data_IF_153818261309
#
_entry.id   IF_153818261309
#
_cell.length_a   1.000
_cell.length_b   1.000
_cell.length_c   1.000
_cell.angle_alpha   90.00
_cell.angle_beta   90.00
_cell.angle_gamma   90.00
#
_symmetry.space_group_name_H-M   'P 1'
#
loop_
_entity.id
_entity.type
_entity.pdbx_description
1 polymer ?
#
# COMPACT_ATOMS: atom_id res chain seq x y z
N UNK A 1 -2.49 -25.52 -8.32
CA UNK A 1 -1.91 -25.05 -6.86
C UNK A 1 -2.66 -24.28 -6.28
N UNK A 2 -2.87 -24.47 -4.91
CA UNK A 2 -3.60 -23.33 -4.13
C UNK A 2 -2.12 -22.89 -3.29
N UNK A 3 -2.76 -21.31 -3.28
CA UNK A 3 -1.76 -20.71 -1.98
C UNK A 3 -2.88 -20.21 -0.73
N UNK A 4 -2.58 -20.62 0.51
CA UNK A 4 -3.51 -20.47 1.77
C UNK A 4 -2.62 -19.45 2.51
N UNK A 5 -3.76 -18.31 2.52
CA UNK A 5 -3.35 -17.29 4.05
C UNK A 5 -3.94 -17.22 4.73
N UNK A 6 -4.14 -17.62 5.74
CA UNK A 6 -4.47 -17.76 7.22
C UNK A 6 -4.45 -16.30 7.79
N UNK A 7 -6.02 -15.01 7.87
CA UNK A 7 -5.84 -14.85 8.57
C UNK A 7 -6.06 -14.88 10.10
N UNK A 8 -5.52 -13.75 11.25
CA UNK A 8 -6.49 -13.43 11.90
C UNK A 8 -6.92 -12.28 12.75
N UNK A 9 -7.98 -12.85 14.32
CA UNK A 9 -8.48 -11.29 14.36
C UNK A 9 -7.33 -10.79 15.38
N UNK A 10 -6.96 -10.00 14.99
CA UNK A 10 -5.47 -9.09 15.73
C UNK A 10 -5.79 -8.44 17.28
N UNK A 11 -6.75 -8.60 17.78
CA UNK A 11 -7.16 -8.53 19.34
C UNK A 11 -8.13 -9.97 19.78
N UNK A 12 -8.16 -10.60 19.14
CA UNK A 12 -8.51 -11.73 19.49
C UNK A 12 -7.33 -13.39 18.54
N UNK A 13 -6.25 -13.34 19.58
CA UNK A 13 -5.67 -13.88 18.70
C UNK A 13 -5.52 -15.56 18.62
N UNK A 14 -6.67 -16.25 19.13
CA UNK A 14 -7.54 -17.17 19.01
C UNK A 14 -8.16 -17.70 17.76
N UNK A 15 -8.72 -16.25 17.08
CA UNK A 15 -9.68 -16.60 15.89
C UNK A 15 -8.68 -16.46 14.63
N UNK A 16 -9.20 -16.95 13.83
CA UNK A 16 -8.96 -17.58 12.12
C UNK A 16 -9.37 -17.67 11.23
N UNK A 17 -8.95 -17.15 9.90
CA UNK A 17 -9.82 -17.67 8.73
C UNK A 17 -9.07 -17.85 7.98
N UNK A 18 -9.11 -18.75 7.02
CA UNK A 18 -8.16 -19.27 6.17
C UNK A 18 -8.97 -18.44 4.75
N UNK A 19 -8.27 -18.07 3.91
CA UNK A 19 -8.53 -17.43 2.47
C UNK A 19 -7.70 -18.10 1.14
N UNK A 20 -8.46 -18.69 0.44
CA UNK A 20 -7.90 -19.77 -0.38
C UNK A 20 -7.34 -19.25 -1.68
N UNK A 21 -5.92 -18.71 -2.21
CA UNK A 21 -5.97 -18.16 -3.65
C UNK A 21 -5.74 -19.14 -4.88
N UNK A 22 -6.24 -19.09 -5.64
CA UNK A 22 -6.58 -19.62 -6.98
C UNK A 22 -5.11 -19.04 -7.60
N UNK A 23 -4.00 -19.19 -8.24
CA UNK A 23 -2.81 -18.72 -8.88
C UNK A 23 -3.87 -19.08 -10.21
N UNK A 24 -3.41 -18.06 -11.22
CA UNK A 24 -3.41 -18.27 -12.57
C UNK A 24 -2.86 -19.12 -12.86
N UNK A 25 -2.94 -20.02 -14.18
CA UNK A 25 -2.48 -20.78 -15.35
C UNK A 25 -1.46 -19.70 -16.12
N UNK A 26 -0.68 -18.95 -15.59
CA UNK A 26 0.49 -18.55 -16.54
C UNK A 26 2.15 -18.40 -16.01
N UNK A 27 2.71 -18.04 -16.34
CA UNK A 27 4.07 -18.11 -16.47
C UNK A 27 4.53 -16.98 -15.34
N UNK A 28 3.97 -16.28 -15.33
CA UNK A 28 4.58 -15.01 -14.46
C UNK A 28 3.54 -15.64 -12.63
N UNK A 29 2.56 -16.55 -12.90
CA UNK A 29 1.80 -17.15 -11.59
C UNK A 29 2.74 -17.76 -10.73
N UNK A 30 2.98 -18.90 -11.77
CA UNK A 30 3.59 -20.06 -11.25
C UNK A 30 5.45 -19.53 -10.73
N UNK A 31 5.48 -18.33 -11.17
CA UNK A 31 7.22 -17.93 -10.69
C UNK A 31 6.80 -17.03 -9.63
N UNK A 32 5.94 -16.54 -9.50
CA UNK A 32 5.33 -15.85 -7.91
C UNK A 32 5.41 -16.97 -7.14
N UNK A 33 4.45 -17.96 -7.06
CA UNK A 33 4.25 -19.15 -6.42
C UNK A 33 5.83 -19.55 -5.81
N UNK A 34 6.89 -19.59 -7.07
CA UNK A 34 8.12 -20.10 -6.26
C UNK A 34 8.69 -18.82 -5.74
N UNK A 35 8.29 -17.43 -5.78
CA UNK A 35 9.05 -16.43 -5.27
C UNK A 35 8.45 -16.08 -3.75
N UNK A 36 7.30 -16.66 -3.74
CA UNK A 36 6.62 -16.48 -2.32
C UNK A 36 7.09 -17.49 -1.47
N UNK A 37 7.23 -18.87 -2.00
CA UNK A 37 7.76 -19.97 -1.33
C UNK A 37 9.08 -19.66 -0.81
N UNK A 38 9.69 -19.15 -1.67
CA UNK A 38 11.21 -18.57 -1.03
C UNK A 38 11.22 -17.57 -0.04
N UNK A 39 10.10 -16.96 0.25
CA UNK A 39 10.28 -15.79 1.47
C UNK A 39 9.40 -16.66 2.27
N UNK A 40 8.78 -17.62 2.35
CA UNK A 40 8.25 -17.99 3.23
C UNK A 40 9.54 -19.18 4.29
N UNK A 41 10.21 -19.82 3.44
CA UNK A 41 11.32 -20.14 3.19
C UNK A 41 12.38 -19.82 4.31
N UNK A 42 12.13 -18.35 4.02
CA UNK A 42 13.61 -17.70 4.32
C UNK A 42 12.97 -17.64 5.84
N UNK A 43 11.68 -17.35 6.24
CA UNK A 43 10.70 -16.58 7.49
C UNK A 43 11.14 -15.10 7.19
N UNK A 44 10.53 -14.75 6.24
CA UNK A 44 11.04 -13.13 5.97
C UNK A 44 9.78 -12.21 6.40
N UNK A 45 10.20 -11.22 6.91
CA UNK A 45 9.58 -10.50 8.06
C UNK A 45 8.36 -9.74 7.28
N UNK A 46 6.96 -10.25 7.18
CA UNK A 46 6.01 -9.42 6.97
C UNK A 46 5.84 -7.70 7.33
N UNK A 47 5.63 -6.98 6.24
CA UNK A 47 5.20 -5.84 6.72
C UNK A 47 3.75 -5.47 7.32
N UNK A 48 3.39 -5.67 8.68
CA UNK A 48 1.89 -5.33 9.02
C UNK A 48 1.55 -4.09 9.27
N UNK A 49 2.33 -2.80 9.20
CA UNK A 49 1.80 -1.71 9.99
C UNK A 49 1.56 -1.25 8.47
N UNK A 50 1.48 -1.10 7.05
CA UNK A 50 1.14 -1.05 5.96
C UNK A 50 0.54 -1.41 5.10
N UNK A 51 -0.57 -2.68 5.64
CA UNK A 51 -0.60 -4.01 4.89
C UNK A 51 -2.58 -4.05 4.62
N UNK A 52 -3.18 -2.96 5.31
CA UNK A 52 -4.59 -3.11 5.19
C UNK A 52 -4.77 -1.62 4.68
N UNK A 53 -6.14 -1.45 4.22
CA UNK A 53 -6.13 -0.22 3.01
C UNK A 53 -7.86 0.19 2.97
N UNK A 54 -8.18 1.40 3.61
CA UNK A 54 -9.75 1.59 3.39
C UNK A 54 -10.89 0.32 3.86
N UNK A 55 -10.42 -0.33 5.19
CA UNK A 55 -11.01 -1.12 5.73
C UNK A 55 -12.33 -0.47 7.24
N UNK A 56 -13.11 0.14 6.36
CA UNK A 56 -14.07 0.79 7.78
C UNK A 56 -14.62 0.55 9.22
N UNK A 57 -14.72 -0.88 8.47
CA UNK A 57 -15.42 -1.51 10.45
C UNK A 57 -13.68 -2.46 10.91
N UNK A 58 -12.30 -2.11 10.40
CA UNK A 58 -11.27 -2.91 11.15
C UNK A 58 -10.99 -2.08 12.55
N UNK A 59 -10.41 -2.50 13.30
CA UNK A 59 -9.71 -2.32 14.52
C UNK A 59 -8.94 -0.84 14.60
N UNK A 60 -8.25 -0.97 13.37
CA UNK A 60 -7.00 0.06 13.03
C UNK A 60 -7.98 1.11 12.83
N UNK A 61 -9.04 1.61 13.36
CA UNK A 61 -10.10 3.18 13.26
C UNK A 61 -9.86 4.49 13.34
N UNK A 62 -10.46 5.29 12.71
CA UNK A 62 -9.48 6.84 12.45
C UNK A 62 -9.08 7.07 13.87
N UNK A 63 -9.95 6.75 15.01
CA UNK A 63 -9.46 7.60 15.95
C UNK A 63 -8.10 7.02 16.31
N UNK A 64 -7.85 5.50 16.38
CA UNK A 64 -6.67 5.03 17.07
C UNK A 64 -5.81 5.45 15.44
N UNK A 65 -5.39 5.68 14.29
CA UNK A 65 -4.74 5.80 13.65
C UNK A 65 -4.18 7.71 13.53
N UNK A 66 -5.56 8.46 13.83
CA UNK A 66 -4.46 9.33 14.49
C UNK A 66 -4.11 10.02 15.63
N UNK A 67 -4.54 9.32 16.59
CA UNK A 67 -4.00 9.00 17.68
C UNK A 67 -2.48 8.53 17.87
N UNK A 68 -2.52 7.23 16.80
CA UNK A 68 -0.30 7.04 16.70
C UNK A 68 0.19 7.79 15.83
N UNK A 69 -0.83 8.82 14.75
CA UNK A 69 -0.31 9.84 13.69
C UNK A 69 0.10 10.88 14.91
N UNK A 70 -0.22 11.53 15.60
CA UNK A 70 0.06 12.32 16.77
C UNK A 70 1.10 11.99 17.94
N UNK A 71 0.94 10.41 18.31
CA UNK A 71 2.17 10.26 18.75
C UNK A 71 3.59 10.05 18.33
N UNK A 72 3.57 9.81 17.02
CA UNK A 72 4.52 9.82 16.23
C UNK A 72 5.21 11.02 15.99
N UNK A 73 4.15 12.07 15.34
CA UNK A 73 4.99 13.53 15.37
C UNK A 73 5.09 14.61 17.07
N UNK A 74 4.94 13.74 17.87
CA UNK A 74 4.78 14.42 19.13
C UNK A 74 6.81 13.86 19.45
N UNK A 75 6.89 12.48 19.28
CA UNK A 75 8.39 12.13 19.16
C UNK A 75 9.29 12.74 18.47
N UNK A 76 8.67 13.07 17.38
CA UNK A 76 9.65 13.77 15.91
C UNK A 76 9.58 15.35 16.27
N UNK A 77 8.78 15.87 17.09
CA UNK A 77 9.00 16.89 17.75
C UNK A 77 9.83 17.41 19.30
N UNK A 78 9.68 16.20 19.68
CA UNK A 78 10.41 15.94 21.13
C UNK A 78 11.87 15.72 20.77
N UNK A 79 12.39 15.09 19.80
CA UNK A 79 13.95 15.25 19.30
C UNK A 79 14.25 16.32 19.09
N UNK A 80 13.30 17.46 18.07
CA UNK A 80 13.74 18.62 17.75
C UNK A 80 13.94 19.37 18.39
N UNK A 81 13.28 19.46 19.61
CA UNK A 81 13.53 20.46 20.52
C UNK A 81 14.72 20.16 21.10
N UNK A 82 15.53 19.11 21.10
CA UNK A 82 16.85 18.89 21.56
C UNK A 82 17.65 19.86 20.88
N UNK A 83 17.66 20.78 19.86
CA UNK A 83 18.56 21.47 19.18
C UNK A 83 19.85 20.12 18.50
N UNK A 84 19.53 19.59 18.43
CA UNK A 84 20.64 18.32 17.80
C UNK A 84 20.57 18.61 16.35
N UNK A 85 19.31 18.62 15.75
CA UNK A 85 19.30 19.17 13.88
C UNK A 85 19.58 20.59 14.04
N UNK A 86 19.51 21.87 14.39
CA UNK A 86 19.65 23.11 14.71
C UNK A 86 21.35 22.96 15.08
N UNK A 87 21.24 22.79 15.83
CA UNK A 87 22.94 22.75 15.98
C UNK A 87 24.09 22.39 14.67
N UNK A 88 23.44 21.59 13.68
CA UNK A 88 24.54 21.12 12.30
C UNK A 88 23.26 21.49 11.45
N UNK A 89 22.66 23.10 11.18
CA UNK A 89 22.40 23.92 11.16
C UNK A 89 21.25 23.46 9.71
N UNK A 90 20.90 22.41 10.70
CA UNK A 90 19.51 22.54 9.90
C UNK A 90 18.05 23.24 10.68
N UNK A 91 17.41 23.73 9.57
CA UNK A 91 16.36 24.77 10.00
C UNK A 91 15.28 23.74 11.32
N UNK A 92 14.24 25.02 12.21
CA UNK A 92 13.43 24.12 12.59
C UNK A 92 12.32 24.09 12.67
N UNK A 93 11.83 22.55 12.94
CA UNK A 93 10.45 21.92 12.28
C UNK A 93 9.93 22.60 13.09
N UNK A 94 8.48 23.11 12.65
CA UNK A 94 7.23 23.06 13.17
C UNK A 94 6.37 22.12 12.84
N UNK A 95 6.21 21.08 13.40
CA UNK A 95 5.16 19.58 13.19
C UNK A 95 4.11 20.03 14.12
N UNK A 96 2.97 19.62 13.24
CA UNK A 96 1.86 19.30 14.47
C UNK A 96 1.71 18.64 15.00
N UNK A 97 1.36 18.50 16.24
CA UNK A 97 1.49 17.10 17.76
C UNK A 97 0.08 16.76 17.65
N UNK A 98 -1.35 17.32 17.25
CA UNK A 98 -2.31 16.45 17.42
C UNK A 98 -2.77 16.71 16.23
N UNK A 99 -3.18 15.65 15.78
CA UNK A 99 -4.23 14.96 14.94
C UNK A 99 -5.53 14.63 15.67
N UNK A 100 -6.60 14.91 15.31
CA UNK A 100 -8.08 13.84 15.59
C UNK A 100 -8.87 13.62 14.60
N UNK A 101 -9.86 12.84 14.57
CA UNK A 101 -11.10 12.48 13.28
C UNK A 101 -11.27 13.51 12.48
N UNK A 102 -11.58 14.54 13.49
CA UNK A 102 -12.35 15.65 13.03
C UNK A 102 -10.87 16.95 11.99
N UNK A 103 -9.94 16.37 12.09
CA UNK A 103 -8.95 17.44 12.22
C UNK A 103 -8.00 17.05 10.44
N UNK A 104 -8.21 15.32 9.87
CA UNK A 104 -7.78 14.84 9.19
C UNK A 104 -8.81 14.61 8.27
N UNK A 105 -10.22 14.32 8.34
CA UNK A 105 -11.35 13.87 8.29
C UNK A 105 -12.64 15.47 7.98
N UNK A 106 -13.07 15.38 6.68
CA UNK A 106 -13.63 16.82 6.59
C UNK A 106 -15.52 15.74 7.07
N UNK A 107 -16.04 17.47 7.71
CA UNK A 107 -17.13 17.02 8.34
C UNK A 107 -18.27 15.91 7.44
N UNK A 108 -18.74 15.02 7.90
CA UNK A 108 -19.65 13.81 7.12
C UNK A 108 -20.70 14.60 7.61
N UNK A 109 -21.53 14.97 6.40
CA UNK A 109 -23.05 15.71 6.50
C UNK A 109 -23.83 14.65 5.45
N UNK A 110 -25.26 15.09 5.36
CA UNK A 110 -26.15 14.65 4.65
C UNK A 110 -25.86 14.49 2.76
N UNK A 111 -25.25 15.53 2.74
CA UNK A 111 -24.68 16.39 1.10
C UNK A 111 -23.54 14.99 1.00
N UNK A 112 -24.20 14.25 -0.37
CA UNK A 112 -22.83 13.34 -0.89
C UNK A 112 -21.46 13.89 -1.33
N UNK A 113 -21.47 15.49 -1.47
CA UNK A 113 -20.66 15.83 -1.83
C UNK A 113 -19.21 15.92 -0.50
N UNK A 114 -19.96 15.72 0.81
CA UNK A 114 -19.20 16.17 2.09
C UNK A 114 -18.44 14.53 2.46
N UNK A 115 -17.40 15.10 3.61
CA UNK A 115 -16.19 14.14 4.22
C UNK A 115 -15.38 13.67 3.09
N UNK A 116 -14.85 12.90 3.62
CA UNK A 116 -13.49 12.63 2.64
C UNK A 116 -12.06 13.50 3.50
N UNK A 117 -11.09 12.83 3.40
CA UNK A 117 -9.59 13.20 3.77
C UNK A 117 -9.60 15.11 3.54
N UNK A 118 -9.05 15.34 4.77
CA UNK A 118 -8.88 16.99 4.76
C UNK A 118 -7.43 17.22 4.06
N UNK A 119 -7.83 17.24 3.13
CA UNK A 119 -6.10 17.57 2.12
C UNK A 119 -4.85 18.32 2.19
N UNK A 120 -5.43 19.36 3.12
CA UNK A 120 -4.73 20.57 3.66
C UNK A 120 -3.65 20.19 4.27
N UNK A 121 -4.55 19.30 5.49
CA UNK A 121 -3.76 18.28 6.88
C UNK A 121 -3.11 17.34 6.26
N UNK A 122 -3.53 16.52 5.24
CA UNK A 122 -2.91 15.16 4.65
C UNK A 122 -1.37 15.85 4.22
N UNK A 123 -1.76 16.53 3.32
CA UNK A 123 -0.47 17.44 2.28
C UNK A 123 0.44 17.58 3.82
N UNK A 124 -0.11 18.03 4.77
CA UNK A 124 0.77 18.78 5.61
C UNK A 124 2.07 17.64 6.61
N UNK A 125 0.58 17.10 6.63
CA UNK A 125 1.71 15.26 7.05
C UNK A 125 3.48 14.83 5.55
N UNK A 126 2.23 14.87 4.75
CA UNK A 126 3.31 14.07 3.06
C UNK A 126 4.42 15.18 3.26
N UNK A 127 4.36 16.37 3.18
CA UNK A 127 5.23 17.46 3.20
C UNK A 127 6.42 17.10 4.35
N UNK A 128 6.11 16.68 5.31
CA UNK A 128 6.92 16.77 6.77
C UNK A 128 7.42 15.33 6.76
N UNK A 129 7.18 14.20 6.28
CA UNK A 129 7.65 12.95 5.55
C UNK A 129 8.57 13.12 4.81
N UNK A 130 8.59 13.86 3.28
CA UNK A 130 9.12 13.89 2.13
C UNK A 130 10.26 14.94 2.73
N UNK A 131 10.66 15.87 3.81
CA UNK A 131 11.61 16.56 3.57
C UNK A 131 11.99 15.98 5.05
N UNK A 132 11.51 14.92 6.17
CA UNK A 132 12.51 14.22 7.00
C UNK A 132 13.38 12.79 7.08
N UNK A 133 12.52 12.79 5.85
CA UNK A 133 13.20 11.07 5.02
C UNK A 133 14.45 11.67 3.79
N UNK A 134 13.88 12.30 3.20
CA UNK A 134 14.54 12.73 2.18
C UNK A 134 13.99 11.46 1.02
N UNK A 135 14.83 11.42 -0.14
CA UNK A 135 14.24 10.06 -1.16
C UNK A 135 15.28 9.09 -1.08
N UNK A 136 15.37 7.69 -2.04
CA UNK A 136 15.65 6.34 -1.46
C UNK A 136 17.04 6.75 -2.00
N UNK A 137 17.55 7.70 -2.75
CA UNK A 137 18.94 7.57 -3.38
C UNK A 137 19.67 8.74 -2.27
N UNK A 138 19.17 9.62 -1.91
CA UNK A 138 19.28 10.73 -0.87
C UNK A 138 18.64 11.06 0.19
N UNK A 139 18.57 10.57 0.96
CA UNK A 139 18.17 10.29 2.51
C UNK A 139 18.76 11.86 2.80
N UNK A 140 17.65 12.07 3.95
CA UNK A 140 17.53 14.09 4.24
C UNK A 140 18.84 13.74 5.61
N UNK A 141 19.45 14.63 5.61
CA UNK A 141 20.09 14.77 7.20
C UNK A 141 19.61 14.52 8.03
N UNK A 142 18.53 15.58 8.41
CA UNK A 142 17.09 15.06 9.32
C UNK A 142 17.25 13.37 9.99
N UNK A 143 17.30 12.54 8.78
CA UNK A 143 16.87 11.16 8.69
C UNK A 143 18.42 10.44 9.12
N UNK A 144 19.14 10.84 8.27
CA UNK A 144 20.75 10.39 8.93
C UNK A 144 20.98 10.30 10.39
N UNK A 145 21.25 11.39 10.85
CA UNK A 145 21.35 11.89 12.33
C UNK A 145 20.06 11.59 13.44
N UNK A 146 18.99 11.42 12.60
CA UNK A 146 17.82 10.88 13.61
C UNK A 146 18.18 9.15 14.43
N UNK A 147 18.07 8.77 15.88
CA UNK A 147 17.96 7.41 16.29
C UNK A 147 17.04 6.81 15.45
N UNK A 148 17.00 5.37 15.97
CA UNK A 148 16.23 4.45 15.35
C UNK A 148 14.81 4.76 15.79
N UNK A 149 14.30 5.07 16.83
CA UNK A 149 13.18 5.21 17.42
C UNK A 149 12.84 6.38 16.52
N UNK A 150 13.61 7.53 16.31
CA UNK A 150 13.06 8.75 15.17
C UNK A 150 12.53 8.61 13.81
N UNK A 151 14.29 7.74 13.33
CA UNK A 151 13.62 7.15 12.06
C UNK A 151 12.23 6.28 11.65
N UNK A 152 11.68 5.45 13.02
CA UNK A 152 10.77 4.85 12.62
C UNK A 152 9.43 5.59 12.75
N UNK A 153 9.38 6.61 13.58
CA UNK A 153 8.23 8.03 13.94
C UNK A 153 8.49 8.76 12.51
N UNK A 154 9.24 8.73 11.65
CA UNK A 154 9.41 9.42 10.33
C UNK A 154 8.61 8.90 8.94
N UNK A 155 9.23 7.46 9.16
CA UNK A 155 8.24 6.10 8.36
C UNK A 155 6.68 6.35 8.71
N UNK A 156 6.51 6.55 10.05
CA UNK A 156 5.34 5.88 10.45
C UNK A 156 4.27 7.55 9.98
N UNK A 157 5.22 8.70 9.70
CA UNK A 157 4.10 9.53 9.29
C UNK A 157 3.44 9.21 7.86
N UNK A 158 3.97 8.83 7.07
CA UNK A 158 3.98 8.04 5.62
C UNK A 158 2.54 7.04 5.88
N UNK A 159 2.72 6.16 6.60
CA UNK A 159 2.55 5.44 6.42
C UNK A 159 1.10 5.62 7.08
N UNK A 160 0.85 6.13 8.11
CA UNK A 160 -0.28 6.48 9.00
C UNK A 160 -1.42 7.43 7.92
N UNK A 161 -0.17 8.08 7.03
CA UNK A 161 -0.77 9.20 6.23
C UNK A 161 -1.83 8.56 5.54
N UNK A 162 -1.00 7.82 4.52
CA UNK A 162 -2.10 7.15 3.70
C UNK A 162 -2.89 6.03 4.31
N UNK A 163 -2.94 5.45 5.33
CA UNK A 163 -4.32 4.55 5.74
C UNK A 163 -5.10 5.42 5.81
N UNK A 164 -4.33 6.69 6.52
CA UNK A 164 -5.97 7.91 6.91
C UNK A 164 -6.63 8.36 5.50
N UNK A 165 -5.64 8.28 4.80
CA UNK A 165 -6.54 9.20 3.28
C UNK A 165 -7.45 8.19 2.92
N UNK A 166 -7.08 6.82 2.65
CA UNK A 166 -7.95 5.46 1.94
C UNK A 166 -9.11 5.11 3.05
N UNK A 167 -8.69 5.20 4.17
CA UNK A 167 -10.03 5.06 4.99
C UNK A 167 -11.23 6.49 5.47
N UNK A 168 -10.47 7.48 5.32
CA UNK A 168 -11.60 8.82 5.02
C UNK A 168 -12.29 8.50 3.81
N UNK A 169 -11.51 8.72 2.46
CA UNK A 169 -12.47 8.03 1.48
C UNK A 169 -13.44 6.88 1.53
N UNK A 170 -13.43 5.67 2.53
CA UNK A 170 -13.95 4.62 2.60
C UNK A 170 -15.03 4.62 3.71
N UNK A 171 -14.47 5.72 5.00
CA UNK A 171 -15.94 6.16 5.66
C UNK A 171 -17.06 6.63 4.75
N UNK A 172 -16.11 7.85 3.79
CA UNK A 172 -17.41 8.92 3.11
C UNK A 172 -18.27 8.07 2.40
N UNK A 173 -17.20 6.76 1.34
CA UNK A 173 -18.23 5.81 0.74
C UNK A 173 -18.89 4.90 1.60
N UNK A 174 -18.63 4.57 2.65
CA UNK A 174 -19.41 3.47 3.58
C UNK A 174 -21.13 4.47 3.68
N UNK A 175 -20.89 6.35 4.00
CA UNK A 175 -22.13 6.88 4.31
C UNK A 175 -23.10 6.49 3.20
N UNK A 176 -22.34 7.38 2.07
CA UNK A 176 -23.15 7.91 0.75
C UNK A 176 -23.68 7.11 -0.48
N UNK A 177 -22.48 5.78 -0.57
CA UNK A 177 -22.23 5.04 -1.65
C UNK A 177 -21.98 3.38 -1.46
N UNK A 178 -22.51 2.52 0.01
CA UNK A 178 -21.87 1.92 0.43
C UNK A 178 -20.89 0.84 -0.28
N UNK A 179 -21.76 0.64 -1.65
CA UNK A 179 -21.37 -0.30 -2.84
C UNK A 179 -20.14 0.54 -3.45
N UNK A 180 -19.45 1.12 -2.50
CA UNK A 180 -18.02 1.69 -3.28
C UNK A 180 -16.63 1.76 -2.29
N UNK A 181 -17.06 1.94 -1.37
CA UNK A 181 -15.95 1.32 -0.49
C UNK A 181 -14.89 0.38 -1.37
N UNK A 182 -13.52 0.87 -0.88
CA UNK A 182 -12.16 0.37 -1.84
C UNK A 182 -11.36 -0.57 -0.58
N UNK A 183 -11.71 -1.17 0.15
CA UNK A 183 -10.27 -1.96 0.65
C UNK A 183 -9.85 -2.90 -0.13
N UNK A 184 -8.60 -2.73 0.13
CA UNK A 184 -7.24 -3.34 -0.19
C UNK A 184 -6.75 -4.17 0.36
N UNK A 185 -5.50 -5.12 0.24
CA UNK A 185 -4.42 -5.61 0.84
C UNK A 185 -3.25 -5.25 0.22
N UNK A 186 -2.46 -5.17 0.80
CA UNK A 186 -0.52 -4.97 0.14
C UNK A 186 0.18 -6.03 0.78
N UNK A 187 0.33 -7.19 0.29
CA UNK A 187 1.41 -8.20 1.18
C UNK A 187 3.05 -7.71 0.70
N UNK A 188 3.70 -7.39 1.49
CA UNK A 188 4.80 -6.91 1.39
C UNK A 188 5.88 -7.53 2.43
N UNK A 189 7.45 -8.05 1.80
CA UNK A 189 8.04 -8.29 2.60
C UNK A 189 9.04 -7.48 3.09
N UNK A 190 9.50 -7.22 4.09
CA UNK A 190 10.88 -6.70 4.36
C UNK A 190 12.06 -7.21 3.82
N UNK A 191 13.04 -6.57 2.59
CA UNK A 191 13.74 -6.57 1.80
C UNK A 191 13.32 -8.41 1.31
N UNK A 192 12.57 -8.54 0.57
CA UNK A 192 12.06 -9.08 -0.65
C UNK A 192 13.08 -9.70 -1.65
N UNK A 193 13.07 -10.89 -2.15
CA UNK A 193 13.70 -10.82 -3.39
C UNK A 193 13.15 -10.63 -4.32
N UNK A 194 14.09 -9.43 -5.46
CA UNK A 194 13.29 -9.05 -6.71
C UNK A 194 13.85 -9.74 -7.91
N UNK A 195 13.26 -10.27 -8.62
CA UNK A 195 13.35 -11.03 -9.80
C UNK A 195 13.53 -10.08 -11.21
N UNK A 196 14.18 -10.45 -12.27
CA UNK A 196 13.28 -9.96 -13.53
C UNK A 196 12.02 -9.87 -14.01
N UNK A 197 11.41 -9.36 -14.77
CA UNK A 197 10.54 -9.60 -15.54
C UNK A 197 10.94 -9.84 -17.14
N UNK A 198 10.69 -11.05 -17.59
CA UNK A 198 10.55 -11.52 -18.52
C UNK A 198 9.39 -10.52 -19.57
N UNK A 199 10.36 -10.92 -21.11
CA UNK A 199 8.77 -10.17 -22.24
C UNK A 199 7.56 -11.18 -21.80
N UNK A 200 7.48 -12.61 -21.59
CA UNK A 200 6.32 -13.34 -21.66
C UNK A 200 5.56 -12.16 -20.75
N UNK A 201 6.44 -12.45 -18.86
CA UNK A 201 5.22 -11.55 -17.87
C UNK A 201 4.62 -10.46 -18.30
N UNK A 202 5.04 -9.86 -19.21
CA UNK A 202 4.68 -8.07 -19.71
C UNK A 202 3.45 -8.02 -20.53
N UNK A 203 3.13 -9.20 -21.55
CA UNK A 203 1.79 -9.78 -21.98
C UNK A 203 1.02 -9.56 -21.06
N UNK A 204 0.65 -10.21 -19.83
CA UNK A 204 -0.07 -9.41 -18.63
C UNK A 204 -0.49 -8.31 -18.36
N UNK A 205 0.20 -7.12 -19.19
CA UNK A 205 -0.08 -5.82 -18.92
C UNK A 205 -1.06 -5.65 -20.23
N UNK A 206 -1.15 -6.18 -21.36
CA UNK A 206 -1.49 -6.20 -22.87
C UNK A 206 -3.10 -6.77 -22.30
N UNK A 207 -3.27 -7.80 -21.98
CA UNK A 207 -4.40 -8.88 -21.51
C UNK A 207 -5.39 -8.13 -20.12
N UNK A 208 -4.50 -7.55 -19.49
CA UNK A 208 -5.53 -6.81 -17.75
C UNK A 208 -5.66 -5.16 -18.08
N UNK A 209 -4.39 -4.47 -18.57
CA UNK A 209 -4.18 -3.13 -18.40
C UNK A 209 -4.19 -2.90 -17.05
N UNK A 210 -5.21 -1.63 -16.77
CA UNK A 210 -6.02 -1.15 -15.53
C UNK A 210 -6.78 -1.82 -14.76
N UNK A 211 -7.43 -2.66 -15.49
CA UNK A 211 -8.56 -3.82 -14.86
C UNK A 211 -7.92 -4.20 -13.04
N UNK A 212 -8.49 -4.11 -12.73
CA UNK A 212 -8.85 -4.24 -10.64
C UNK A 212 -10.28 -4.83 -10.46
N UNK A 213 -9.99 -6.17 -10.15
CA UNK A 213 -11.67 -6.81 -9.73
C UNK A 213 -11.56 -7.44 -8.71
N UNK A 214 -12.74 -7.76 -7.70
CA UNK A 214 -13.17 -7.83 -6.90
C UNK A 214 -12.66 -9.39 -6.50
N UNK A 215 -11.74 -9.55 -5.38
CA UNK A 215 -10.97 -10.98 -5.25
C UNK A 215 -9.78 -11.18 -5.88
N UNK A 216 -9.54 -10.35 -6.86
CA UNK A 216 -8.52 -10.93 -7.93
C UNK A 216 -7.16 -10.45 -7.13
N UNK A 217 -5.68 -11.09 -7.13
CA UNK A 217 -5.09 -11.17 -6.95
C UNK A 217 -3.49 -10.76 -7.75
N UNK A 218 -2.82 -9.35 -7.30
CA UNK A 218 -2.26 -8.66 -8.56
C UNK A 218 -1.34 -9.00 -8.20
N UNK A 219 0.17 -8.10 -8.93
CA UNK A 219 1.34 -8.27 -8.61
C UNK A 219 1.79 -7.40 -8.03
N UNK A 220 2.52 -7.17 -6.98
CA UNK A 220 2.97 -6.18 -6.29
C UNK A 220 3.99 -5.25 -6.88
N UNK A 221 3.67 -3.67 -6.85
CA UNK A 221 3.97 -2.77 -7.48
C UNK A 221 6.37 -3.16 -6.98
N UNK A 222 6.89 -3.36 -6.97
CA UNK A 222 7.79 -3.73 -6.38
C UNK A 222 9.24 -2.98 -6.36
N UNK A 223 9.26 -1.76 -6.91
CA UNK A 223 9.97 -0.94 -7.62
C UNK A 223 9.51 0.70 -7.13
N UNK A 224 10.17 1.89 -6.92
CA UNK A 224 10.38 2.88 -6.67
C UNK A 224 10.12 3.92 -7.76
N UNK A 225 9.65 4.57 -8.07
CA UNK A 225 8.79 5.40 -9.01
C UNK A 225 7.79 5.61 -9.48
N UNK A 226 7.83 7.14 -10.19
CA UNK A 226 6.80 7.30 -10.62
C UNK A 226 6.23 6.40 -11.95
N UNK A 227 4.92 5.81 -12.18
CA UNK A 227 4.25 5.15 -13.32
C UNK A 227 3.82 6.44 -14.19
N UNK A 228 3.62 6.09 -15.49
CA UNK A 228 3.07 6.78 -16.38
C UNK A 228 2.06 7.58 -15.79
N UNK A 229 0.87 6.98 -15.29
CA UNK A 229 -0.75 6.86 -15.12
C UNK A 229 -0.71 7.57 -13.79
N UNK A 230 0.38 7.45 -12.78
CA UNK A 230 0.40 9.07 -11.89
C UNK A 230 0.79 10.05 -12.35
N UNK A 231 2.24 9.89 -13.31
CA UNK A 231 2.43 11.43 -13.62
C UNK A 231 1.07 11.73 -14.86
N UNK A 232 0.34 11.23 -15.56
CA UNK A 232 -0.94 11.78 -16.26
C UNK A 232 -2.10 12.42 -14.86
N UNK A 233 -2.21 11.30 -13.86
CA UNK A 233 -3.04 11.99 -13.08
C UNK A 233 -2.53 12.98 -12.63
N UNK A 234 -1.82 12.88 -12.15
CA UNK A 234 -1.55 13.77 -10.87
C UNK A 234 -0.66 15.25 -11.65
N UNK A 235 0.13 15.52 -12.63
CA UNK A 235 0.23 16.60 -13.25
C UNK A 235 -0.55 16.58 -14.21
N UNK A 236 -1.40 16.10 -14.87
CA UNK A 236 -2.49 16.66 -15.31
C UNK A 236 -1.98 16.71 -16.76
N UNK A 237 -1.75 15.14 -17.37
CA UNK A 237 -1.17 15.07 -18.69
C UNK A 237 -0.87 16.28 -19.41
N UNK A 238 0.95 16.08 -18.48
CA UNK A 238 1.91 16.96 -18.89
C UNK A 238 2.60 17.14 -20.29
N UNK A 239 3.31 17.84 -21.37
CA UNK A 239 4.38 16.98 -22.11
C UNK A 239 5.38 16.64 -21.27
N UNK A 240 5.65 15.23 -21.81
CA UNK A 240 7.01 14.73 -21.07
C UNK A 240 8.45 15.47 -21.72
N UNK A 241 8.89 16.63 -20.35
CA UNK A 241 10.37 16.45 -20.80
C UNK A 241 11.18 15.67 -20.72
N UNK A 242 12.55 15.94 -20.52
CA UNK A 242 13.68 14.85 -20.13
C UNK A 242 13.63 14.57 -18.23
N UNK A 243 12.78 15.22 -17.31
CA UNK A 243 13.12 15.98 -15.95
C UNK A 243 11.60 14.60 -15.62
N UNK A 244 10.90 15.04 -16.46
CA UNK A 244 9.51 13.64 -15.95
C UNK A 244 10.03 12.65 -16.45
N UNK A 245 10.31 12.56 -17.65
CA UNK A 245 11.08 11.47 -17.96
C UNK A 245 12.19 10.48 -17.04
N UNK A 246 12.85 11.42 -16.56
CA UNK A 246 14.12 10.61 -15.61
C UNK A 246 13.36 10.09 -14.32
N UNK A 247 11.86 10.43 -14.07
CA UNK A 247 11.35 10.59 -12.79
C UNK A 247 10.72 8.93 -12.80
N UNK A 248 10.20 8.83 -14.22
CA UNK A 248 9.14 7.76 -14.65
C UNK A 248 10.41 5.97 -14.58
N UNK A 249 9.60 5.34 -13.73
CA UNK A 249 9.76 3.83 -13.73
C UNK A 249 9.10 2.82 -14.32
N UNK A 250 9.66 2.27 -15.57
CA UNK A 250 9.49 0.87 -15.95
C UNK A 250 9.46 0.26 -14.88
N UNK A 251 8.46 -0.60 -14.52
CA UNK A 251 8.22 -2.01 -13.69
C UNK A 251 9.39 -2.77 -14.47
N UNK A 252 10.66 -3.37 -13.45
CA UNK A 252 11.75 -4.08 -13.77
C UNK A 252 11.44 -5.66 -13.06
N UNK A 253 10.68 -5.82 -12.43
CA UNK A 253 10.95 -6.43 -11.01
C UNK A 253 9.59 -7.34 -10.60
N UNK A 254 9.61 -8.27 -10.35
CA UNK A 254 8.49 -8.84 -9.56
C UNK A 254 9.52 -9.75 -8.33
N UNK A 255 8.55 -10.27 -7.31
CA UNK A 255 8.81 -10.83 -6.17
C UNK A 255 7.95 -11.49 -5.70
N UNK A 256 7.90 -12.36 -4.60
CA UNK A 256 6.90 -12.90 -3.43
C UNK A 256 5.85 -12.17 -2.71
N UNK A 257 6.07 -10.71 -2.76
CA UNK A 257 5.21 -9.86 -2.61
C UNK A 257 3.70 -10.05 -3.59
N UNK A 258 2.43 -9.13 -3.27
CA UNK A 258 0.93 -9.39 -3.87
C UNK A 258 -0.02 -8.48 -3.26
N UNK A 259 -0.85 -7.95 -3.78
CA UNK A 259 -1.88 -6.91 -3.65
C UNK A 259 -3.29 -8.22 -3.48
N UNK A 260 -3.63 -7.69 -3.01
CA UNK A 260 -5.20 -8.47 -3.35
C UNK A 260 -6.81 -7.21 -3.20
N UNK A 261 -7.35 -6.79 -4.24
CA UNK A 261 -8.18 -5.86 -4.38
C UNK A 261 -9.82 -7.01 -3.87
N UNK A 262 -9.95 -5.88 -2.81
CA UNK A 262 -11.08 -6.39 -2.28
C UNK A 262 -12.31 -5.23 -2.74
N UNK A 263 -12.22 -4.02 -3.16
CA UNK A 263 -13.34 -3.08 -4.04
C UNK A 263 -13.98 -3.80 -4.97
N UNK A 264 -15.34 -3.35 -5.16
CA UNK A 264 -16.29 -3.82 -6.66
C UNK A 264 -15.09 -3.30 -7.54
N UNK A 265 -15.32 -4.25 -8.43
CA UNK A 265 -14.88 -4.63 -10.35
C UNK A 265 -14.56 -2.78 -10.44
N UNK A 266 -13.54 -2.26 -10.88
CA UNK A 266 -13.23 -1.22 -11.83
C UNK A 266 -12.28 -1.79 -13.61
N UNK A 267 -13.05 -1.97 -14.62
CA UNK A 267 -12.75 -2.57 -15.50
C UNK A 267 -13.28 -1.32 -16.78
N UNK A 268 -11.89 -1.30 -17.87
CA UNK A 268 -12.33 -1.22 -19.15
C UNK A 268 -13.56 -1.70 -19.72
N UNK A 269 -14.59 -0.29 -20.28
CA UNK A 269 -16.17 -0.78 -20.72
C UNK A 269 -16.74 -1.03 -19.78
N UNK A 270 -16.86 -1.23 -18.43
CA UNK A 270 -17.59 -1.03 -17.53
C UNK A 270 -18.50 -0.26 -16.56
N UNK A 271 -17.94 0.79 -17.02
CA UNK A 271 -17.98 1.99 -16.20
C UNK A 271 -17.50 3.38 -16.89
N UNK A 272 -18.26 4.12 -17.07
CA UNK A 272 -18.01 5.37 -18.46
C UNK A 272 -17.17 6.20 -17.59
N UNK A 273 -16.83 6.01 -16.33
CA UNK A 273 -15.60 7.31 -16.19
C UNK A 273 -14.44 6.41 -16.10
N UNK A 274 -14.34 5.02 -15.93
CA UNK A 274 -13.05 4.66 -15.92
C UNK A 274 -12.62 4.22 -17.60
N UNK A 275 -13.78 3.51 -18.48
CA UNK A 275 -13.16 4.00 -20.22
C UNK A 275 -12.98 5.30 -20.48
N UNK A 276 -13.49 6.42 -20.09
CA UNK A 276 -13.04 7.74 -20.53
C UNK A 276 -11.50 8.53 -19.92
N UNK A 277 -10.94 8.01 -18.74
CA UNK A 277 -10.24 7.84 -18.29
C UNK A 277 -8.75 7.50 -19.01
N UNK A 278 -9.23 5.78 -19.43
CA UNK A 278 -8.37 5.06 -19.87
C UNK A 278 -7.83 5.23 -21.46
N UNK A 279 -8.92 5.80 -22.21
CA UNK A 279 -9.16 6.35 -23.09
C UNK A 279 -8.43 7.72 -23.38
N UNK A 280 -8.57 8.88 -22.41
CA UNK A 280 -7.72 9.98 -22.33
C UNK A 280 -6.42 9.68 -22.27
N UNK A 281 -6.25 8.53 -21.59
CA UNK A 281 -4.57 8.53 -20.92
C UNK A 281 -4.04 7.59 -22.29
N UNK A 282 -4.62 6.73 -22.99
CA UNK A 282 -4.40 5.96 -24.36
C UNK A 282 -4.01 7.54 -25.29
N UNK A 283 -5.02 8.22 -25.16
CA UNK A 283 -4.50 9.17 -26.05
C UNK A 283 -3.33 10.15 -25.47
N UNK A 284 -3.00 10.65 -24.50
CA UNK A 284 -1.82 11.20 -24.21
C UNK A 284 -0.43 10.17 -24.57
N UNK A 285 -0.78 9.31 -23.99
CA UNK A 285 0.49 8.17 -24.37
C UNK A 285 0.91 8.27 -25.90
N UNK A 286 0.13 8.23 -26.81
CA UNK A 286 0.39 8.56 -28.22
C UNK A 286 1.08 10.01 -28.67
N UNK A 287 0.09 11.10 -27.83
CA UNK A 287 0.95 12.53 -28.24
C UNK A 287 2.05 12.45 -27.82
N UNK A 288 2.69 11.98 -26.66
CA UNK A 288 4.01 11.41 -26.37
C UNK A 288 4.71 10.78 -27.00
N UNK A 289 4.27 10.33 -28.09
CA UNK A 289 5.26 9.00 -28.90
C UNK A 289 5.13 8.18 -28.26
N UNK A 290 4.19 7.24 -27.24
CA UNK A 290 4.22 6.46 -26.74
C UNK A 290 3.42 5.48 -27.25
N UNK A 291 3.55 4.19 -27.74
CA UNK A 291 2.83 3.05 -28.38
C UNK A 291 1.78 2.32 -26.67
N UNK A 292 0.51 2.61 -26.36
CA UNK A 292 0.53 2.19 -25.60
C UNK A 292 0.11 0.55 -25.40
N UNK A 293 0.51 -0.16 -26.79
CA UNK A 293 0.44 -1.95 -26.90
C UNK A 293 1.93 -1.85 -26.64
N UNK A 294 2.56 -0.98 -25.88
CA UNK A 294 4.25 -1.52 -25.75
C UNK A 294 4.41 -1.91 -24.57
N UNK A 295 4.30 -3.61 -24.26
CA UNK A 295 4.79 -3.77 -22.76
C UNK A 295 5.38 -3.77 -22.20
N UNK A 296 6.41 -3.38 -22.58
CA UNK A 296 7.99 -2.45 -21.63
C UNK A 296 7.49 -1.15 -20.54
N UNK A 297 6.36 -0.61 -21.41
CA UNK A 297 6.09 0.41 -20.45
C UNK A 297 5.43 -0.09 -19.00
N UNK A 298 5.07 -1.12 -18.91
CA UNK A 298 4.74 -1.70 -17.67
C UNK A 298 3.16 -0.89 -17.58
N UNK A 299 2.43 -0.83 -18.88
CA UNK A 299 0.86 0.11 -18.34
C UNK A 299 -0.20 -0.76 -17.67
N UNK A 300 -0.16 -0.64 -16.37
CA UNK A 300 -1.40 -1.76 -15.61
C UNK A 300 -1.13 -2.66 -14.30
N UNK A 301 -1.90 -3.28 -14.40
CA UNK A 301 -1.81 -4.67 -13.46
C UNK A 301 -1.19 -5.86 -13.95
N UNK A 302 -0.79 -6.78 -13.08
CA UNK A 302 -0.28 -7.81 -13.50
C UNK A 302 -1.34 -9.15 -12.57
N UNK A 303 -1.92 -9.52 -13.42
CA UNK A 303 -3.04 -10.14 -12.14
C UNK A 303 -2.65 -12.01 -12.07
N UNK A 304 -2.20 -12.27 -10.99
CA UNK A 304 -1.61 -13.36 -10.16
C UNK A 304 -2.96 -14.67 -10.31
N UNK A 305 -4.12 -13.92 -10.04
CA UNK A 305 -4.82 -15.10 -9.74
C UNK A 305 -6.14 -14.45 -8.84
N UNK A 306 -6.94 -15.67 -8.21
CA UNK A 306 -8.23 -15.06 -7.84
C UNK A 306 -8.31 -15.82 -6.15
N UNK A 307 -9.11 -14.74 -5.58
CA UNK A 307 -9.64 -15.92 -4.38
C UNK A 307 -10.68 -16.90 -4.35
N UNK A 308 -10.70 -18.32 -4.03
CA UNK A 308 -11.76 -19.00 -4.22
C UNK A 308 -12.51 -18.36 -2.91
N UNK A 309 -13.84 -17.90 -2.99
CA UNK A 309 -14.93 -16.81 -2.08
C UNK A 309 -15.74 -17.91 -1.58
N UNK A 310 -16.14 -19.70 -2.04
CA UNK A 310 -17.35 -20.29 -1.77
C UNK A 310 -16.54 -20.58 -0.68
N UNK A 311 -15.05 -21.60 -1.05
CA UNK A 311 -14.36 -22.27 0.24
C UNK A 311 -13.66 -21.42 1.02
N UNK A 312 -13.36 -19.72 0.98
CA UNK A 312 -12.71 -19.01 1.84
C UNK A 312 -14.20 -18.24 2.99
N UNK A 313 -15.29 -18.05 2.44
CA UNK A 313 -15.91 -17.11 2.91
C UNK A 313 -17.40 -18.41 3.24
N UNK A 314 -18.02 -18.87 2.63
CA UNK A 314 -19.27 -20.07 2.16
C UNK A 314 -20.06 -18.90 1.60
N UNK A 315 -19.87 -17.75 0.68
CA UNK A 315 -20.13 -16.60 0.02
C UNK A 315 -19.71 -15.84 -0.81
N UNK A 316 -20.60 -15.55 -2.15
CA UNK A 316 -19.72 -14.36 -2.96
C UNK A 316 -20.14 -13.05 -2.69
N UNK A 317 -21.16 -12.91 -1.87
CA UNK A 317 -21.78 -11.32 -1.55
C UNK A 317 -20.26 -10.75 -0.88
N UNK A 318 -20.25 -9.73 -1.84
CA UNK A 318 -19.16 -8.61 -1.27
C UNK A 318 -19.33 -7.82 -0.07
N UNK A 319 -20.62 -7.72 0.03
CA UNK A 319 -20.83 -6.61 1.65
C UNK A 319 -20.78 -7.57 2.76
N UNK A 320 -21.21 -9.19 2.75
CA UNK A 320 -20.65 -10.49 3.93
C UNK A 320 -19.38 -10.45 4.01
N UNK A 321 -18.95 -10.36 2.95
CA UNK A 321 -17.36 -10.97 2.62
C UNK A 321 -16.53 -10.07 3.42
N UNK A 322 -16.76 -8.33 3.32
CA UNK A 322 -16.26 -7.38 3.75
C UNK A 322 -16.73 -6.96 5.54
N UNK A 323 -17.86 -7.38 5.93
CA UNK A 323 -18.41 -7.97 7.51
C UNK A 323 -17.30 -8.39 7.83
N UNK A 324 -16.97 -10.18 7.31
CA UNK A 324 -16.33 -10.72 7.93
C UNK A 324 -14.88 -10.41 7.97
N UNK A 325 -14.30 -9.93 7.08
CA UNK A 325 -12.90 -9.11 6.56
C UNK A 325 -12.36 -8.24 7.66
N UNK A 326 -13.24 -7.58 8.01
CA UNK A 326 -13.53 -6.19 9.21
C UNK A 326 -12.96 -7.16 10.46
N UNK A 327 -13.14 -7.96 10.76
CA UNK A 327 -12.68 -8.52 11.99
C UNK A 327 -11.46 -8.93 11.86
N UNK A 328 -10.86 -9.42 10.36
CA UNK A 328 -9.42 -10.29 10.20
C UNK A 328 -8.33 -9.91 9.60
N UNK A 329 -7.95 -8.30 9.93
CA UNK A 329 -6.93 -7.82 9.57
C UNK A 329 -5.19 -7.91 9.72
N UNK A 330 -4.91 -9.32 10.21
CA UNK A 330 -4.12 -9.68 10.58
C UNK A 330 -3.22 -11.12 9.60
N UNK A 331 -2.00 -11.33 8.84
CA UNK A 331 -1.75 -12.23 8.05
C UNK A 331 -1.10 -12.76 9.16
N UNK A 332 -1.92 -14.29 9.41
CA UNK A 332 -1.10 -15.16 10.97
C UNK A 332 -0.06 -15.91 10.24
N UNK A 333 -0.34 -16.55 9.20
CA UNK A 333 0.83 -17.80 8.16
C UNK A 333 0.33 -17.68 6.74
N UNK A 334 1.28 -18.05 6.04
CA UNK A 334 1.14 -18.58 4.60
C UNK A 334 1.45 -20.28 3.99
N UNK A 335 1.17 -20.56 3.33
CA UNK A 335 1.46 -21.65 2.98
C UNK A 335 1.45 -21.46 1.46
N UNK A 336 2.22 -22.14 0.71
CA UNK A 336 2.32 -22.66 -0.91
C UNK A 336 3.35 -23.94 -0.88
N UNK A 337 3.03 -24.76 -2.08
CA UNK A 337 3.83 -26.02 -2.39
C UNK A 337 4.15 -26.97 -1.05
N UNK A 338 3.31 -26.78 0.37
CA UNK A 338 3.66 -27.43 1.36
C UNK A 338 4.42 -26.60 2.20
N UNK A 339 5.10 -25.17 1.47
CA UNK A 339 6.76 -24.47 2.45
C UNK A 339 5.37 -24.12 3.12
N UNK A 340 5.37 -23.73 4.72
CA UNK A 340 4.48 -23.03 5.49
C UNK A 340 5.68 -21.82 6.70
N UNK A 341 5.06 -20.61 6.81
CA UNK A 341 5.40 -19.94 7.77
C UNK A 341 4.40 -19.17 8.48
N UNK A 342 4.72 -19.39 9.70
CA UNK A 342 3.94 -18.53 10.77
C UNK A 342 4.71 -16.97 11.16
N UNK A 343 3.85 -15.85 10.76
CA UNK A 343 4.02 -14.55 11.12
C UNK A 343 2.94 -14.13 12.48
N UNK A 344 3.57 -15.03 13.53
CA UNK A 344 2.92 -14.78 15.03
C UNK A 344 3.38 -13.33 15.64
N UNK A 345 2.91 -12.00 15.14
CA UNK A 345 2.95 -10.94 15.35
C UNK A 345 1.90 -9.87 14.70
N UNK A 346 1.48 -8.61 15.50
CA UNK A 346 0.58 -8.08 14.84
C UNK A 346 0.75 -6.46 15.55
N UNK A 347 0.52 -5.24 15.15
CA UNK A 347 0.10 -3.85 15.54
C UNK A 347 -0.36 -4.22 16.90
N UNK A 348 -1.04 -4.48 17.07
CA UNK A 348 -1.49 -5.04 18.87
C UNK A 348 -0.62 -5.36 19.61
N UNK A 349 0.28 -5.97 19.68
CA UNK A 349 1.17 -6.90 20.63
C UNK A 349 2.37 -5.66 21.09
N UNK A 350 2.24 -5.62 22.06
CA UNK A 350 3.37 -4.49 23.03
C UNK A 350 4.58 -3.69 22.56
N UNK A 351 5.52 -5.23 22.43
CA UNK A 351 7.01 -4.83 21.98
C UNK A 351 6.56 -4.82 20.20
N UNK A 352 5.52 -4.91 19.28
CA UNK A 352 5.64 -4.58 18.16
C UNK A 352 6.36 -3.38 17.33
N UNK A 353 6.25 -2.44 17.82
CA UNK A 353 7.38 -1.34 17.51
C UNK A 353 8.66 -1.65 17.47
N UNK A 354 9.04 -2.30 19.00
CA UNK A 354 10.72 -2.35 18.84
C UNK A 354 11.01 -3.79 18.20
N UNK A 355 10.12 -4.58 17.51
CA UNK A 355 10.41 -5.88 16.63
C UNK A 355 10.45 -4.78 15.30
N UNK A 356 9.84 -4.35 15.15
CA UNK A 356 10.25 -3.74 13.43
C UNK A 356 11.01 -2.69 13.07
N UNK A 357 11.45 -1.67 14.59
CA UNK A 357 12.80 -0.98 14.72
C UNK A 357 13.69 -2.02 14.32
N UNK A 358 13.90 -3.19 15.15
CA UNK A 358 15.22 -4.46 14.85
C UNK A 358 15.16 -4.97 13.33
N UNK A 359 14.27 -5.13 12.90
CA UNK A 359 13.85 -5.37 11.78
C UNK A 359 14.32 -4.47 10.28
N UNK A 360 14.46 -3.20 10.73
CA UNK A 360 14.43 -1.83 9.83
C UNK A 360 16.48 -1.61 10.17
N UNK A 361 16.64 -2.43 11.40
CA UNK A 361 17.74 -1.72 11.74
C UNK A 361 19.08 -2.32 10.47
N UNK A 362 18.82 -2.96 9.95
CA UNK A 362 20.55 -3.14 8.66
C UNK A 362 19.58 -2.46 7.62
N UNK A 363 18.96 -1.62 7.58
CA UNK A 363 18.73 -0.41 6.56
C UNK A 363 19.14 0.79 7.11
N UNK A 364 19.17 1.11 8.23
CA UNK A 364 19.29 2.25 9.13
C UNK A 364 20.58 1.81 9.36
N UNK A 365 21.89 1.16 9.10
CA UNK A 365 22.70 0.77 9.28
C UNK A 365 23.47 1.31 8.21
N UNK A 366 22.95 1.25 6.63
CA UNK A 366 23.41 1.44 5.68
C UNK A 366 23.95 2.64 5.14
N UNK A 367 23.21 3.56 5.81
CA UNK A 367 23.42 5.03 5.60
C UNK A 367 24.53 5.61 6.61
N UNK A 368 24.76 5.42 7.23
CA UNK A 368 25.83 5.62 8.50
C UNK A 368 27.44 5.81 7.86
#
# INVERSE_FOLDING_TARGET
>A
MTVIMTLRNPLDKTDFLNVFIEPNDTQLARDWEAALAIEIQRNSILEKNYCWHGWPNGARNIKYLTSELSRHAVNIWKFNELGIWQSLGLPNLKIETVYTPETVMLPLTDDPSSGGPNHDVMNLVHNHFEHLQGTVENLSLYYKIAPPNIKYSIRQLNNLCHEIETLCLSLRKQKHKPDWIRPSQITTFLNAKRYNLTDEHRNGFLTNGYDRKFSHVYMHWTQIGKTLMEVFRDEGAPTLDQATCDAITHLQYYSGEFDIEWGRDVCYGKHNWQTKEVDEFNAWLQSEGYDPKNSSLSLGYLELGKIDLEMSFGTTDISTIWDVMGNYLDIYSLEVDGDHAIYDYSWADEDHEQRQIDYLMPGYRSHV
#
